data_IF_413133742135
#
_entry.id   IF_413133742135
#
_cell.length_a   1.000
_cell.length_b   1.000
_cell.length_c   1.000
_cell.angle_alpha   90.00
_cell.angle_beta   90.00
_cell.angle_gamma   90.00
#
_symmetry.space_group_name_H-M   'P 1'
#
loop_
_entity.id
_entity.type
_entity.pdbx_description
1 polymer ?
#
# COMPACT_ATOMS: atom_id res chain seq x y z
N UNK A 1 -29.05 -93.72 -65.42
CA UNK A 1 -27.87 -92.81 -65.87
C UNK A 1 -28.28 -91.07 -65.72
N UNK A 2 -27.63 -90.96 -64.41
CA UNK A 2 -28.32 -89.43 -63.79
C UNK A 2 -27.07 -88.82 -64.42
N UNK A 3 -27.07 -87.83 -64.92
CA UNK A 3 -25.87 -86.93 -65.50
C UNK A 3 -25.35 -86.34 -64.22
N UNK A 4 -23.71 -86.08 -64.50
CA UNK A 4 -23.00 -86.09 -63.69
C UNK A 4 -23.37 -84.58 -62.87
N UNK A 5 -23.13 -84.17 -61.64
CA UNK A 5 -24.37 -82.61 -61.21
C UNK A 5 -22.70 -81.86 -60.69
N UNK A 6 -22.62 -81.17 -62.48
CA UNK A 6 -22.17 -79.65 -62.31
C UNK A 6 -22.16 -78.54 -61.85
N UNK A 7 -23.67 -78.87 -61.03
CA UNK A 7 -23.86 -77.49 -60.41
C UNK A 7 -22.90 -77.41 -59.06
N UNK A 8 -22.34 -78.76 -58.48
CA UNK A 8 -22.33 -78.52 -57.16
C UNK A 8 -20.43 -77.84 -57.25
N UNK A 9 -19.97 -77.98 -58.76
CA UNK A 9 -18.35 -77.83 -58.98
C UNK A 9 -18.63 -75.67 -58.97
N UNK A 10 -19.29 -75.69 -59.59
CA UNK A 10 -19.50 -73.77 -59.92
C UNK A 10 -20.04 -73.12 -58.62
N UNK A 11 -20.58 -73.86 -57.76
CA UNK A 11 -21.34 -73.37 -56.61
C UNK A 11 -19.82 -73.14 -55.60
N UNK A 12 -19.16 -73.90 -55.34
CA UNK A 12 -17.72 -73.92 -54.58
C UNK A 12 -16.69 -73.33 -55.22
N UNK A 13 -16.70 -72.78 -56.12
CA UNK A 13 -15.94 -71.85 -56.74
C UNK A 13 -16.21 -70.38 -56.43
N UNK A 14 -17.08 -70.20 -56.89
CA UNK A 14 -18.01 -68.81 -56.12
C UNK A 14 -17.40 -68.48 -54.87
N UNK A 15 -18.19 -69.45 -53.53
CA UNK A 15 -17.52 -69.46 -52.45
C UNK A 15 -16.35 -69.11 -51.99
N UNK A 16 -15.77 -70.07 -52.77
CA UNK A 16 -14.07 -69.15 -52.58
C UNK A 16 -13.67 -68.09 -52.68
N UNK A 17 -14.21 -67.62 -54.43
CA UNK A 17 -13.84 -66.42 -54.90
C UNK A 17 -14.26 -65.37 -53.58
N UNK A 18 -15.31 -65.18 -53.35
CA UNK A 18 -16.30 -64.72 -52.28
C UNK A 18 -15.55 -64.68 -51.05
N UNK A 19 -15.02 -65.96 -50.33
CA UNK A 19 -14.34 -65.51 -49.14
C UNK A 19 -13.04 -65.23 -49.21
N UNK A 20 -12.15 -64.95 -50.46
CA UNK A 20 -10.86 -64.53 -51.25
C UNK A 20 -11.46 -63.18 -50.71
N UNK A 21 -12.12 -62.70 -51.61
CA UNK A 21 -12.50 -60.60 -51.36
C UNK A 21 -13.10 -60.89 -49.69
N UNK A 22 -13.48 -61.20 -49.25
CA UNK A 22 -13.58 -60.77 -48.11
C UNK A 22 -12.77 -60.82 -47.35
N UNK A 23 -11.29 -61.78 -47.22
CA UNK A 23 -10.12 -61.76 -46.45
C UNK A 23 -9.28 -60.73 -47.25
N UNK A 24 -9.45 -60.81 -48.30
CA UNK A 24 -8.72 -59.46 -48.86
C UNK A 24 -9.28 -57.86 -48.53
N UNK A 25 -10.42 -57.68 -48.65
CA UNK A 25 -11.34 -56.29 -47.63
C UNK A 25 -10.81 -56.44 -46.35
N UNK A 26 -11.16 -57.16 -45.77
CA UNK A 26 -11.10 -57.28 -44.44
C UNK A 26 -9.34 -57.30 -44.02
N UNK A 27 -8.62 -57.55 -44.93
CA UNK A 27 -7.41 -57.25 -44.50
C UNK A 27 -6.37 -55.77 -44.99
N UNK A 28 -7.28 -55.39 -45.63
CA UNK A 28 -7.26 -53.87 -46.44
C UNK A 28 -7.86 -53.04 -45.11
N UNK A 29 -8.95 -53.09 -44.33
CA UNK A 29 -9.72 -52.76 -43.03
C UNK A 29 -9.11 -52.53 -42.17
N UNK A 30 -8.11 -53.78 -41.64
CA UNK A 30 -7.55 -53.81 -40.94
C UNK A 30 -5.99 -53.21 -40.75
N UNK A 31 -5.78 -53.12 -41.89
CA UNK A 31 -4.71 -51.83 -42.32
C UNK A 31 -4.88 -50.40 -42.10
N UNK A 32 -5.57 -50.20 -42.70
CA UNK A 32 -6.69 -48.54 -42.76
C UNK A 32 -6.96 -48.03 -41.06
N UNK A 33 -7.80 -49.01 -40.54
CA UNK A 33 -7.82 -48.74 -39.21
C UNK A 33 -7.19 -48.36 -37.91
N UNK A 34 -5.82 -48.44 -37.51
CA UNK A 34 -4.62 -48.14 -37.34
C UNK A 34 -4.32 -46.96 -37.85
N UNK A 35 -4.54 -46.41 -38.90
CA UNK A 35 -3.79 -45.37 -39.45
C UNK A 35 -5.20 -44.05 -39.48
N UNK A 36 -6.01 -44.45 -39.40
CA UNK A 36 -7.22 -43.49 -39.35
C UNK A 36 -7.32 -43.05 -37.82
N UNK A 37 -7.43 -44.37 -37.20
CA UNK A 37 -7.10 -43.96 -35.23
C UNK A 37 -6.20 -42.92 -34.66
N UNK A 38 -4.64 -43.38 -35.51
CA UNK A 38 -3.59 -42.60 -34.97
C UNK A 38 -3.33 -41.64 -35.91
N UNK A 39 -3.70 -40.84 -37.07
CA UNK A 39 -4.33 -39.53 -37.14
C UNK A 39 -5.72 -38.95 -36.37
N UNK A 40 -6.66 -39.56 -36.15
CA UNK A 40 -7.34 -39.07 -35.59
C UNK A 40 -6.57 -38.35 -33.96
N UNK A 41 -6.13 -39.51 -33.12
CA UNK A 41 -5.79 -39.62 -31.89
C UNK A 41 -4.62 -38.39 -32.25
N UNK A 42 -3.99 -37.84 -33.10
CA UNK A 42 -2.69 -36.76 -33.18
C UNK A 42 -3.65 -35.34 -33.45
N UNK A 43 -4.92 -35.53 -34.53
CA UNK A 43 -5.38 -34.37 -34.30
C UNK A 43 -6.18 -33.74 -32.79
N UNK A 44 -6.96 -34.82 -32.23
CA UNK A 44 -7.34 -34.83 -30.87
C UNK A 44 -6.62 -34.02 -30.00
N UNK A 45 -4.94 -34.90 -29.85
CA UNK A 45 -3.85 -34.07 -28.99
C UNK A 45 -3.99 -32.91 -29.39
N UNK A 46 -3.77 -32.53 -30.75
CA UNK A 46 -3.44 -31.41 -30.83
C UNK A 46 -4.25 -29.98 -30.38
N UNK A 47 -5.86 -30.63 -31.39
CA UNK A 47 -6.87 -29.41 -30.86
C UNK A 47 -6.89 -29.59 -28.79
N UNK A 48 -6.71 -30.12 -28.24
CA UNK A 48 -6.32 -30.20 -26.91
C UNK A 48 -5.42 -29.67 -25.92
N UNK A 49 -4.57 -29.82 -26.89
CA UNK A 49 -2.61 -28.99 -26.81
C UNK A 49 -3.34 -27.54 -27.03
N UNK A 50 -3.82 -27.00 -28.03
CA UNK A 50 -4.20 -25.98 -28.36
C UNK A 50 -5.49 -25.18 -27.14
N UNK A 51 -6.34 -26.03 -26.95
CA UNK A 51 -7.39 -25.27 -26.38
C UNK A 51 -7.11 -24.87 -24.54
N UNK A 52 -6.20 -26.37 -23.99
CA UNK A 52 -4.60 -26.27 -23.20
C UNK A 52 -4.29 -25.01 -23.13
N UNK A 53 -3.65 -24.96 -24.07
CA UNK A 53 -2.56 -23.47 -23.97
C UNK A 53 -3.73 -21.90 -23.89
N UNK A 54 -4.41 -21.57 -24.64
CA UNK A 54 -5.39 -20.78 -24.30
C UNK A 54 -5.95 -20.57 -23.30
N UNK A 55 -6.39 -21.74 -22.88
CA UNK A 55 -6.83 -21.38 -21.19
C UNK A 55 -5.97 -21.14 -20.26
N UNK A 56 -4.70 -21.38 -20.37
CA UNK A 56 -3.25 -21.45 -19.37
C UNK A 56 -3.27 -19.44 -19.74
N UNK A 57 -3.01 -19.00 -21.04
CA UNK A 57 -2.84 -17.88 -21.10
C UNK A 57 -4.40 -17.26 -20.65
N UNK A 58 -5.60 -17.41 -20.83
CA UNK A 58 -6.74 -16.89 -20.48
C UNK A 58 -6.14 -16.39 -18.71
N UNK A 59 -5.76 -17.83 -17.98
CA UNK A 59 -5.54 -17.44 -16.46
C UNK A 59 -4.49 -16.87 -16.45
N UNK A 60 -2.92 -16.90 -16.98
CA UNK A 60 -2.10 -15.84 -16.34
C UNK A 60 -2.51 -14.43 -16.84
N UNK A 61 -3.49 -14.16 -17.82
CA UNK A 61 -4.02 -12.88 -18.12
C UNK A 61 -4.72 -12.36 -16.78
N UNK A 62 -5.44 -13.25 -16.33
CA UNK A 62 -6.36 -12.88 -15.93
C UNK A 62 -6.00 -12.62 -14.18
N UNK A 63 -4.66 -13.26 -14.16
CA UNK A 63 -3.85 -12.73 -13.15
C UNK A 63 -3.29 -11.97 -12.91
N UNK A 64 -2.86 -11.50 -14.18
CA UNK A 64 -1.76 -9.98 -14.18
C UNK A 64 -2.75 -8.94 -14.03
N UNK A 65 -3.98 -8.69 -14.02
CA UNK A 65 -4.80 -8.05 -14.31
C UNK A 65 -5.54 -7.68 -12.66
N UNK A 66 -5.72 -8.78 -12.17
CA UNK A 66 -5.60 -8.86 -10.54
C UNK A 66 -4.91 -8.31 -9.65
N UNK A 67 -3.33 -8.54 -10.70
CA UNK A 67 -2.09 -8.03 -9.57
C UNK A 67 -2.21 -6.14 -10.04
N UNK A 68 -2.27 -6.02 -11.30
CA UNK A 68 -2.28 -4.58 -11.84
C UNK A 68 -3.41 -3.74 -10.93
N UNK A 69 -4.56 -4.23 -10.93
CA UNK A 69 -5.60 -3.41 -10.26
C UNK A 69 -4.96 -3.42 -9.11
N UNK A 70 -4.23 -4.47 -7.82
CA UNK A 70 -3.92 -4.27 -6.71
C UNK A 70 -3.14 -2.90 -6.66
N UNK A 71 -2.20 -3.19 -7.43
CA UNK A 71 -1.19 -2.39 -7.20
C UNK A 71 -1.35 -0.53 -7.82
N UNK A 72 -2.54 -0.94 -8.43
CA UNK A 72 -3.03 0.44 -8.22
C UNK A 72 -3.73 1.66 -7.86
N UNK A 73 -4.48 0.35 -6.85
CA UNK A 73 -5.15 0.58 -5.71
C UNK A 73 -4.44 1.54 -4.54
N UNK A 74 -2.94 0.45 -3.97
CA UNK A 74 -1.97 0.96 -3.66
C UNK A 74 -1.55 2.35 -4.12
N UNK A 75 -1.59 2.68 -4.78
CA UNK A 75 -0.77 4.25 -5.23
C UNK A 75 -1.76 5.00 -5.39
N UNK A 76 -3.52 5.07 -5.17
CA UNK A 76 -3.86 5.81 -5.17
C UNK A 76 -4.02 6.12 -3.63
N UNK A 77 -4.34 5.32 -2.71
CA UNK A 77 -3.96 5.59 -1.35
C UNK A 77 -2.62 6.68 -0.67
N UNK A 78 -1.47 6.03 -1.12
CA UNK A 78 -0.15 6.87 -1.03
C UNK A 78 -0.74 8.58 -1.39
N UNK A 79 -0.93 8.80 -2.25
CA UNK A 79 -0.90 10.34 -2.80
C UNK A 79 -2.26 11.19 -2.04
N UNK A 80 -3.30 10.18 -1.25
CA UNK A 80 -4.40 10.71 -0.47
C UNK A 80 -3.94 11.34 1.05
N UNK A 81 -2.46 10.20 1.42
CA UNK A 81 -1.69 10.29 3.09
C UNK A 81 -0.97 11.83 2.58
N UNK A 82 -0.22 11.92 1.43
CA UNK A 82 0.69 12.91 1.29
C UNK A 82 0.25 14.74 1.34
N UNK A 83 -0.89 14.61 0.63
CA UNK A 83 -1.72 15.73 1.01
C UNK A 83 -2.02 16.18 2.89
N UNK A 84 -2.48 14.65 3.20
CA UNK A 84 -2.72 15.23 4.53
C UNK A 84 -1.90 15.70 5.13
N UNK A 85 -0.75 15.03 5.36
CA UNK A 85 0.70 15.28 5.89
C UNK A 85 1.46 16.51 5.75
N UNK A 86 1.08 17.13 4.24
CA UNK A 86 1.56 18.60 4.24
C UNK A 86 0.78 19.57 4.84
N UNK A 87 -0.68 19.87 5.54
CA UNK A 87 -1.48 20.54 6.63
C UNK A 87 -0.46 20.69 7.44
N UNK A 88 -0.19 19.59 7.77
CA UNK A 88 0.20 19.07 9.50
C UNK A 88 1.50 19.09 9.91
N UNK A 89 2.25 18.97 8.61
CA UNK A 89 3.93 19.53 8.70
C UNK A 89 3.62 20.88 8.75
N UNK A 90 3.11 21.87 8.20
CA UNK A 90 3.10 23.20 8.46
C UNK A 90 2.79 23.25 9.81
N UNK A 91 1.52 22.89 10.21
CA UNK A 91 1.58 23.42 11.31
C UNK A 91 2.22 22.85 12.85
N UNK A 92 3.06 21.77 12.58
CA UNK A 92 4.65 21.29 13.20
C UNK A 92 5.75 22.25 12.66
N UNK A 93 5.81 23.02 11.75
CA UNK A 93 7.02 24.09 10.98
C UNK A 93 6.87 25.26 12.73
N UNK A 94 5.81 25.85 12.75
CA UNK A 94 5.30 26.58 13.43
C UNK A 94 5.59 26.52 14.71
N UNK A 95 5.16 25.13 14.94
CA UNK A 95 5.34 24.71 16.65
C UNK A 95 7.02 24.76 16.88
N UNK A 96 7.51 24.54 15.97
CA UNK A 96 9.19 24.24 15.78
C UNK A 96 9.50 25.98 16.06
N UNK A 97 9.04 27.22 15.61
CA UNK A 97 9.55 27.95 15.50
C UNK A 97 9.05 28.58 17.21
N UNK A 98 7.62 28.42 17.73
CA UNK A 98 7.34 28.27 19.43
C UNK A 98 8.40 27.78 20.09
N UNK A 99 8.98 26.77 19.82
CA UNK A 99 9.51 26.08 20.56
C UNK A 99 11.48 26.67 20.38
N UNK A 100 11.63 27.25 19.12
CA UNK A 100 12.87 27.89 19.29
C UNK A 100 12.73 28.78 19.63
N UNK A 101 11.86 29.81 19.92
CA UNK A 101 11.69 31.48 20.89
C UNK A 101 11.86 31.45 21.96
N UNK A 102 11.38 30.00 22.58
CA UNK A 102 11.09 29.55 24.03
C UNK A 102 12.64 29.38 24.71
N UNK A 103 13.27 28.51 23.82
CA UNK A 103 14.65 28.23 24.28
C UNK A 103 16.17 29.28 24.29
N UNK A 104 15.57 30.47 23.54
CA UNK A 104 16.29 31.25 23.06
C UNK A 104 15.63 32.81 24.17
N UNK A 105 14.48 32.79 25.15
CA UNK A 105 14.03 33.35 25.85
C UNK A 105 13.16 34.57 25.51
N UNK A 106 13.17 34.49 23.95
CA UNK A 106 12.38 35.67 23.45
C UNK A 106 11.29 35.65 23.44
N UNK A 107 10.40 36.72 24.22
CA UNK A 107 8.77 36.06 24.71
C UNK A 107 8.01 36.68 23.08
N UNK A 108 8.74 37.91 22.78
CA UNK A 108 7.92 38.84 21.95
C UNK A 108 8.04 37.95 20.30
N UNK A 109 8.94 37.11 19.95
CA UNK A 109 9.17 36.11 18.98
C UNK A 109 8.40 34.87 19.30
N UNK A 110 7.99 34.48 20.47
CA UNK A 110 7.20 33.57 20.86
C UNK A 110 5.89 33.60 20.83
N UNK A 111 5.08 34.60 20.68
CA UNK A 111 4.22 35.22 20.59
C UNK A 111 3.87 35.77 19.36
N UNK A 112 4.70 36.36 18.49
CA UNK A 112 4.62 36.16 16.63
C UNK A 112 4.10 35.18 16.08
N UNK A 113 5.31 34.02 16.80
CA UNK A 113 5.23 32.57 16.15
C UNK A 113 4.24 31.63 16.84
N UNK A 114 3.56 31.80 17.86
CA UNK A 114 2.28 31.61 17.94
C UNK A 114 1.13 31.73 17.33
N UNK A 115 1.13 33.22 16.87
CA UNK A 115 -0.06 33.71 16.08
C UNK A 115 -0.36 33.03 15.21
N UNK A 116 1.00 32.82 13.90
CA UNK A 116 1.46 32.08 13.04
C UNK A 116 0.64 30.69 13.10
N UNK A 117 1.27 30.10 14.11
CA UNK A 117 0.40 28.76 14.95
C UNK A 117 -0.80 29.11 14.31
N UNK A 118 -1.54 29.79 15.29
CA UNK A 118 -2.86 30.19 15.28
C UNK A 118 -3.71 30.33 13.67
N UNK A 119 -3.19 31.11 12.82
CA UNK A 119 -3.50 30.90 11.71
C UNK A 119 -3.73 29.66 11.05
N UNK A 120 -2.19 28.98 11.08
CA UNK A 120 -2.35 27.59 10.08
C UNK A 120 -3.18 27.07 10.90
N UNK A 121 -3.10 26.42 12.30
CA UNK A 121 -3.95 25.26 12.89
C UNK A 121 -5.79 26.24 12.08
N UNK A 122 -6.21 27.20 11.62
CA UNK A 122 -7.09 27.80 11.58
C UNK A 122 -8.02 27.35 9.71
N UNK A 123 -6.51 27.59 9.21
CA UNK A 123 -6.06 26.48 7.84
C UNK A 123 -6.67 24.88 7.82
N UNK A 124 -6.19 24.26 8.66
CA UNK A 124 -6.07 22.79 8.61
C UNK A 124 -7.57 22.10 8.02
N UNK A 125 -7.42 20.98 7.10
CA UNK A 125 -8.97 20.61 6.80
C UNK A 125 -9.19 19.97 8.11
N UNK A 126 -10.63 20.18 8.63
CA UNK A 126 -11.10 19.51 10.17
C UNK A 126 -11.43 17.89 9.57
N UNK A 127 -11.27 17.34 8.54
CA UNK A 127 -11.42 16.14 8.29
C UNK A 127 -9.91 15.43 8.53
N UNK A 128 -9.24 16.25 8.34
CA UNK A 128 -7.86 15.41 8.72
C UNK A 128 -7.19 15.47 10.39
N UNK A 129 -7.31 16.64 10.38
CA UNK A 129 -7.35 16.69 12.50
C UNK A 129 -8.94 17.31 12.94
N UNK A 130 -9.03 16.21 13.88
CA UNK A 130 -10.67 16.42 14.35
C UNK A 130 -10.76 18.18 14.95
N UNK A 131 -11.74 18.83 14.57
CA UNK A 131 -12.28 20.21 15.36
C UNK A 131 -12.34 20.10 16.97
N UNK A 132 -11.74 19.41 17.70
CA UNK A 132 -11.71 19.63 19.07
C UNK A 132 -10.44 19.59 18.85
N UNK A 133 -9.71 19.02 18.50
CA UNK A 133 -8.11 19.24 18.66
C UNK A 133 -7.71 20.13 18.72
N UNK A 134 -7.89 20.60 16.90
CA UNK A 134 -7.58 22.06 16.17
C UNK A 134 -7.74 22.91 17.38
N UNK A 135 -9.04 22.76 18.07
CA UNK A 135 -9.41 24.09 19.32
C UNK A 135 -8.65 24.27 20.54
N UNK A 136 -8.12 23.30 20.72
CA UNK A 136 -7.51 22.56 21.89
C UNK A 136 -6.03 23.40 21.38
N UNK A 137 -5.48 23.11 20.25
CA UNK A 137 -4.30 23.89 19.25
C UNK A 137 -4.27 25.04 19.41
N UNK A 138 -5.61 25.82 18.84
CA UNK A 138 -5.60 27.43 18.93
C UNK A 138 -5.95 27.89 20.13
N UNK A 139 -6.58 27.05 21.11
CA UNK A 139 -6.87 27.76 22.32
C UNK A 139 -5.41 27.97 22.81
N UNK A 140 -4.56 26.68 23.25
CA UNK A 140 -2.95 27.25 24.09
C UNK A 140 -2.32 27.78 23.02
N UNK A 141 -2.24 28.14 22.08
CA UNK A 141 -1.46 28.73 20.95
C UNK A 141 -1.80 30.39 21.07
N UNK A 142 -3.13 30.64 21.14
CA UNK A 142 -3.70 31.99 22.02
C UNK A 142 -3.56 32.84 23.09
N UNK A 143 -3.34 31.89 24.17
CA UNK A 143 -3.02 32.12 25.14
C UNK A 143 -1.09 32.26 25.35
N UNK A 144 -0.76 31.69 24.69
CA UNK A 144 1.29 31.88 24.23
C UNK A 144 1.12 33.13 24.00
N UNK A 145 0.33 33.08 22.60
CA UNK A 145 0.53 34.45 21.60
C UNK A 145 0.63 36.07 22.69
N UNK A 146 -0.54 35.99 23.42
CA UNK A 146 -0.98 37.28 24.25
C UNK A 146 -0.70 37.13 25.97
N UNK A 147 0.12 36.16 25.80
CA UNK A 147 1.05 36.30 27.13
C UNK A 147 2.15 37.05 26.71
N UNK A 148 2.57 38.49 28.29
CA UNK A 148 2.96 39.31 27.96
C UNK A 148 4.84 39.11 28.74
N UNK A 149 4.86 37.35 29.44
CA UNK A 149 6.02 37.24 29.45
C UNK A 149 6.15 35.94 29.42
N UNK A 150 7.37 35.65 29.21
CA UNK A 150 8.28 34.07 28.59
C UNK A 150 7.60 33.20 29.81
N UNK A 151 7.41 33.43 31.13
CA UNK A 151 6.78 32.26 32.24
C UNK A 151 5.69 31.34 32.17
N UNK A 152 4.69 32.31 31.60
CA UNK A 152 3.13 32.20 31.29
C UNK A 152 3.03 31.80 29.81
N UNK A 153 3.70 32.01 29.21
CA UNK A 153 4.49 30.86 27.84
C UNK A 153 4.92 29.81 28.22
N UNK A 154 5.73 29.46 28.70
CA UNK A 154 5.87 28.45 29.15
C UNK A 154 5.45 27.39 29.98
N UNK A 155 4.59 27.99 30.67
CA UNK A 155 3.36 27.06 31.06
C UNK A 155 2.09 26.67 30.48
N UNK A 156 2.01 27.31 29.38
CA UNK A 156 0.65 26.78 28.67
C UNK A 156 1.39 26.20 27.42
N UNK A 157 3.16 25.97 26.70
CA UNK A 157 3.85 25.45 25.93
C UNK A 157 3.73 23.76 26.69
N UNK A 158 3.93 23.81 27.34
CA UNK A 158 3.52 22.20 27.77
C UNK A 158 2.87 21.32 27.38
N UNK A 159 1.10 22.56 27.45
CA UNK A 159 -0.20 21.48 26.87
C UNK A 159 -0.13 21.41 25.35
N UNK A 160 0.62 22.60 24.93
CA UNK A 160 0.41 22.69 23.48
C UNK A 160 1.67 21.91 22.97
N UNK A 161 2.61 21.29 23.73
CA UNK A 161 3.97 19.90 23.19
C UNK A 161 3.01 18.65 23.48
N UNK A 162 2.30 18.79 24.30
CA UNK A 162 1.30 16.94 24.79
C UNK A 162 0.73 16.98 23.59
N UNK A 163 -0.25 17.94 23.52
CA UNK A 163 -1.22 17.65 22.00
C UNK A 163 -0.68 17.85 20.64
N UNK A 164 0.75 17.95 20.56
CA UNK A 164 1.67 18.38 19.00
C UNK A 164 2.40 17.00 19.26
N UNK A 165 2.94 16.47 20.56
CA UNK A 165 3.00 14.94 20.50
C UNK A 165 2.45 13.86 20.33
N UNK A 166 1.03 13.89 20.61
CA UNK A 166 0.10 12.83 20.28
C UNK A 166 -0.28 12.73 18.90
N UNK A 167 -0.08 14.11 18.01
CA UNK A 167 -0.57 14.21 16.59
C UNK A 167 0.61 13.16 16.09
N UNK A 168 2.14 13.02 16.36
CA UNK A 168 2.72 11.64 16.01
C UNK A 168 2.25 10.57 15.82
N UNK A 169 1.41 9.76 16.24
CA UNK A 169 0.65 9.04 16.43
C UNK A 169 -0.15 8.76 15.09
N UNK A 170 -0.66 9.81 14.62
CA UNK A 170 -1.19 9.85 13.08
C UNK A 170 -1.09 10.20 12.37
N UNK A 171 -0.09 11.02 12.11
CA UNK A 171 0.55 11.54 10.56
C UNK A 171 2.18 11.42 11.18
N UNK A 172 2.44 11.89 9.85
CA UNK A 172 3.90 11.99 8.96
C UNK A 172 4.14 13.65 9.67
N UNK A 173 5.51 13.83 10.44
CA UNK A 173 5.08 15.61 11.08
C UNK A 173 6.67 16.35 9.96
N UNK A 174 7.09 15.79 9.63
CA UNK A 174 8.28 15.95 8.55
C UNK A 174 8.94 14.79 8.41
N UNK A 175 9.83 15.53 6.88
CA UNK A 175 10.90 14.07 6.06
C UNK A 175 11.70 13.59 6.91
N UNK A 176 12.10 14.57 8.12
CA UNK A 176 13.33 14.54 8.43
C UNK A 176 12.95 13.83 9.96
N UNK A 177 13.72 12.78 10.35
CA UNK A 177 13.78 12.36 12.13
C UNK A 177 12.96 13.57 13.13
N UNK A 178 12.10 13.08 13.71
CA UNK A 178 11.22 14.00 14.83
C UNK A 178 11.73 13.52 16.37
N UNK A 179 12.39 14.42 17.44
CA UNK A 179 12.86 13.96 18.57
C UNK A 179 11.97 14.45 19.41
N UNK A 180 11.09 13.19 20.23
CA UNK A 180 10.63 13.45 21.58
C UNK A 180 12.06 13.52 22.88
N UNK A 181 12.00 15.11 23.31
CA UNK A 181 13.12 15.02 24.61
C UNK A 181 12.04 15.84 25.55
N UNK A 182 12.32 15.12 26.53
CA UNK A 182 11.97 15.58 28.09
C UNK A 182 13.12 16.56 28.91
N UNK A 183 12.14 17.33 29.77
CA UNK A 183 12.54 17.84 30.93
C UNK A 183 12.29 17.18 32.23
N UNK A 184 13.18 16.82 32.92
CA UNK A 184 13.02 16.53 34.27
C UNK A 184 12.51 17.13 35.06
N UNK A 185 12.65 18.41 35.52
CA UNK A 185 12.22 19.76 35.96
C UNK A 185 11.12 20.02 35.83
N UNK A 186 10.70 20.31 34.26
CA UNK A 186 9.18 21.28 34.08
C UNK A 186 7.98 19.95 33.62
N UNK A 187 8.71 18.60 34.28
CA UNK A 187 8.13 17.05 34.24
C UNK A 187 7.26 16.98 32.76
N UNK A 188 8.15 17.36 31.75
CA UNK A 188 7.21 18.15 30.33
C UNK A 188 8.06 17.06 29.29
N UNK A 189 7.66 17.06 28.23
CA UNK A 189 7.98 16.45 26.82
C UNK A 189 7.76 17.68 25.74
N UNK A 190 8.50 17.18 24.66
CA UNK A 190 8.51 18.75 23.76
C UNK A 190 8.64 17.69 22.09
N UNK A 191 8.47 18.18 20.96
CA UNK A 191 9.20 17.68 19.91
C UNK A 191 10.27 18.50 19.00
N UNK A 192 11.43 18.14 19.10
CA UNK A 192 12.50 19.10 18.38
C UNK A 192 12.81 18.51 16.99
N UNK A 193 13.55 19.11 15.88
CA UNK A 193 13.66 18.81 14.81
C UNK A 193 15.17 18.40 14.59
N UNK A 194 15.78 18.36 15.89
CA UNK A 194 17.42 18.35 16.09
C UNK A 194 17.62 17.46 17.44
N UNK A 195 18.58 16.25 17.19
CA UNK A 195 18.54 15.84 18.60
C UNK A 195 19.39 16.29 19.62
N UNK A 196 20.40 17.71 19.26
CA UNK A 196 20.42 18.31 20.55
C UNK A 196 19.49 19.03 20.82
N UNK A 197 19.97 18.87 22.61
CA UNK A 197 19.24 19.21 23.31
C UNK A 197 19.31 20.71 23.72
N UNK A 198 17.72 21.72 22.93
CA UNK A 198 17.65 23.62 23.44
C UNK A 198 15.95 22.96 24.16
N UNK A 199 16.33 23.32 25.40
CA UNK A 199 15.24 23.26 26.27
C UNK A 199 14.09 24.58 26.11
N UNK A 200 12.89 24.18 25.85
CA UNK A 200 12.22 25.26 25.69
C UNK A 200 11.94 26.12 27.13
N UNK A 201 11.57 25.11 28.48
CA UNK A 201 11.05 25.61 29.56
C UNK A 201 11.64 26.42 30.79
N UNK A 202 13.47 26.00 30.26
CA UNK A 202 14.10 27.15 30.59
C UNK A 202 15.14 28.05 30.13
N UNK A 203 14.82 27.49 28.56
CA UNK A 203 15.88 28.58 27.61
C UNK A 203 17.25 28.79 28.57
N UNK A 204 18.25 30.02 28.20
CA UNK A 204 19.04 30.26 28.10
C UNK A 204 20.19 29.59 29.77
N UNK A 205 19.18 29.86 30.37
CA UNK A 205 19.75 29.02 32.08
C UNK A 205 19.92 27.81 32.40
N UNK A 206 19.32 26.63 31.51
CA UNK A 206 19.55 25.25 31.17
C UNK A 206 19.11 24.83 30.07
N UNK A 207 19.77 25.44 29.18
CA UNK A 207 19.65 25.19 27.59
C UNK A 207 19.81 23.83 27.35
N UNK A 208 21.21 23.30 27.61
CA UNK A 208 20.99 21.68 27.69
C UNK A 208 20.23 20.72 28.33
N UNK A 209 19.56 21.06 29.15
CA UNK A 209 19.36 20.26 30.21
C UNK A 209 17.65 19.45 29.66
N UNK A 210 17.96 18.13 29.72
CA UNK A 210 17.03 16.88 28.90
C UNK A 210 17.66 16.12 28.93
N UNK A 211 16.74 15.15 27.77
CA UNK A 211 17.09 13.87 27.23
C UNK A 211 16.34 13.46 26.10
N UNK A 212 16.98 12.95 25.21
CA UNK A 212 15.63 12.44 24.32
C UNK A 212 15.40 11.24 24.67
N UNK A 213 14.02 11.21 24.45
CA UNK A 213 13.07 10.11 25.03
C UNK A 213 12.87 8.87 23.61
N UNK A 214 12.53 9.21 22.30
CA UNK A 214 12.20 8.77 21.03
C UNK A 214 12.78 9.83 20.09
N UNK A 215 12.82 8.59 18.77
CA UNK A 215 13.11 9.17 17.19
C UNK A 215 11.73 9.06 16.85
N UNK A 216 11.04 9.55 15.93
CA UNK A 216 9.90 9.51 15.13
C UNK A 216 10.80 9.58 13.73
N UNK A 217 10.84 8.72 12.88
CA UNK A 217 10.78 8.55 11.20
C UNK A 217 9.80 8.69 9.95
#
# INVERSE_FOLDING_TARGET
>A
MAPPNTGRFLSISIIVILEFKIRLLSGIVQMIIPFVDNTFQRMMRFNYSLLKNLILKFKTMKKYIITATLFLFSILSISAQSKKDAQVSKLYQNYIAIKSALASDDADKTSKAAAEFIKTASAVDYKLVSEGNLNILRKDATVISDARNITAQRETFSNLSENMIALTKEFKLSEKPVFVQYCPMADSSWLSDEKQIANPYYGKSMLSCGSVKSEIN
#
